data_IF_522698391377
#
_entry.id   IF_522698391377
#
_cell.length_a   1.000
_cell.length_b   1.000
_cell.length_c   1.000
_cell.angle_alpha   90.00
_cell.angle_beta   90.00
_cell.angle_gamma   90.00
#
_symmetry.space_group_name_H-M   'P 1'
#
loop_
_entity.id
_entity.type
_entity.pdbx_description
1 polymer ?
#
# COMPACT_ATOMS: atom_id res chain seq x y z
N UNK A 1 -28.01 -15.83 15.92
CA UNK A 1 -28.07 -14.30 16.19
C UNK A 1 -27.58 -13.71 14.67
N UNK A 2 -27.27 -14.36 13.95
CA UNK A 2 -27.14 -14.07 12.11
C UNK A 2 -28.27 -13.84 10.75
N UNK A 3 -29.34 -13.94 11.59
CA UNK A 3 -30.52 -13.87 10.49
C UNK A 3 -31.07 -12.53 10.91
N UNK A 4 -30.88 -11.40 12.40
CA UNK A 4 -31.11 -10.40 12.55
C UNK A 4 -30.65 -8.97 12.22
N UNK A 5 -29.12 -9.27 11.95
CA UNK A 5 -28.59 -8.76 11.06
C UNK A 5 -28.81 -8.62 9.12
N UNK A 6 -28.79 -9.69 8.98
CA UNK A 6 -29.51 -9.56 7.30
C UNK A 6 -31.13 -8.77 7.37
N UNK A 7 -31.68 -9.00 8.13
CA UNK A 7 -33.26 -8.24 8.13
C UNK A 7 -32.69 -6.45 8.44
N UNK A 8 -31.90 -6.46 9.33
CA UNK A 8 -31.83 -5.26 9.28
C UNK A 8 -30.63 -4.24 8.46
N UNK A 9 -29.30 -5.23 7.63
CA UNK A 9 -29.51 -4.62 6.17
C UNK A 9 -30.61 -4.59 5.27
N UNK A 10 -31.55 -5.67 5.48
CA UNK A 10 -32.73 -5.07 4.39
C UNK A 10 -33.55 -3.35 4.70
N UNK A 11 -33.40 -3.70 5.62
CA UNK A 11 -34.71 -2.72 5.91
C UNK A 11 -33.73 -1.26 5.73
N UNK A 12 -32.22 -0.96 6.15
CA UNK A 12 -31.41 -0.26 6.21
C UNK A 12 -31.33 0.15 4.61
N UNK A 13 -31.30 -1.07 3.84
CA UNK A 13 -31.11 -0.90 2.37
C UNK A 13 -32.23 -0.19 1.32
N UNK A 14 -33.43 -0.63 2.35
CA UNK A 14 -35.22 -0.32 1.77
C UNK A 14 -35.15 1.26 2.33
N UNK A 15 -34.75 1.63 3.14
CA UNK A 15 -34.79 3.28 4.12
C UNK A 15 -33.47 4.06 3.16
N UNK A 16 -32.18 3.60 2.61
CA UNK A 16 -31.07 4.44 2.09
C UNK A 16 -32.07 4.62 0.87
N UNK A 17 -32.43 3.45 0.21
CA UNK A 17 -33.28 3.83 -1.27
C UNK A 17 -34.69 4.64 -1.11
N UNK A 18 -35.44 4.64 -0.30
CA UNK A 18 -36.41 5.48 0.16
C UNK A 18 -36.06 7.07 0.25
N UNK A 19 -34.85 7.22 0.76
CA UNK A 19 -34.71 8.41 0.71
C UNK A 19 -33.90 8.88 -0.39
N UNK A 20 -32.60 8.49 -1.47
CA UNK A 20 -32.66 8.33 -2.33
C UNK A 20 -33.76 8.67 -3.10
N UNK A 21 -34.89 7.77 -2.97
CA UNK A 21 -36.03 8.12 -4.05
C UNK A 21 -37.01 9.57 -3.85
N UNK A 22 -36.60 9.88 -2.08
CA UNK A 22 -36.95 11.20 -2.03
C UNK A 22 -36.51 12.25 -2.37
N UNK A 23 -35.14 12.17 -3.26
CA UNK A 23 -34.31 13.19 -3.13
C UNK A 23 -34.50 13.90 -4.47
N UNK A 24 -35.16 13.32 -5.45
CA UNK A 24 -35.90 13.70 -6.70
C UNK A 24 -37.27 14.39 -6.99
N UNK A 25 -37.38 15.35 -6.87
CA UNK A 25 -38.79 16.27 -6.61
C UNK A 25 -39.18 16.62 -8.46
N UNK A 26 -39.66 15.65 -9.11
CA UNK A 26 -40.19 16.41 -9.89
C UNK A 26 -41.73 16.02 -9.39
N UNK A 27 -42.28 17.10 -8.88
CA UNK A 27 -44.01 16.80 -8.62
C UNK A 27 -44.71 17.21 -9.36
N UNK A 28 -45.03 16.32 -10.11
CA UNK A 28 -46.14 16.56 -11.16
C UNK A 28 -47.55 16.51 -10.68
N UNK A 29 -47.89 17.93 -11.18
CA UNK A 29 -49.16 18.59 -10.81
C UNK A 29 -50.25 18.11 -11.92
N UNK A 30 -50.79 17.15 -11.65
CA UNK A 30 -52.28 16.55 -12.86
C UNK A 30 -53.30 17.65 -12.21
N UNK A 31 -53.51 18.89 -13.13
CA UNK A 31 -54.90 19.12 -13.00
C UNK A 31 -55.39 18.03 -13.72
N UNK A 32 -56.32 17.61 -13.56
CA UNK A 32 -57.62 16.60 -13.94
C UNK A 32 -57.40 16.10 -15.26
N UNK A 33 -56.76 15.00 -16.15
CA UNK A 33 -56.76 13.81 -17.04
C UNK A 33 -57.87 13.72 -17.39
N UNK A 34 -58.71 13.98 -18.57
CA UNK A 34 -59.73 13.98 -19.45
C UNK A 34 -59.49 12.49 -19.10
N UNK A 35 -60.72 11.55 -18.98
CA UNK A 35 -60.57 9.92 -18.98
C UNK A 35 -60.89 9.03 -20.93
N UNK A 36 -60.12 8.61 -20.86
CA UNK A 36 -60.16 7.75 -21.47
C UNK A 36 -60.29 6.21 -21.24
N UNK A 37 -61.31 6.14 -20.63
CA UNK A 37 -62.24 4.77 -19.86
C UNK A 37 -61.56 3.21 -20.70
N UNK A 38 -60.95 2.58 -19.72
CA UNK A 38 -60.86 0.97 -19.90
C UNK A 38 -61.91 0.84 -18.47
N UNK A 39 -62.95 0.32 -18.37
CA UNK A 39 -63.81 0.61 -17.44
C UNK A 39 -63.25 0.35 -16.03
N UNK A 40 -62.12 -0.11 -15.83
CA UNK A 40 -61.37 -1.17 -14.48
C UNK A 40 -60.31 -0.23 -14.03
N UNK A 41 -59.64 0.85 -14.68
CA UNK A 41 -58.49 1.41 -14.28
C UNK A 41 -58.29 2.16 -12.91
N UNK A 42 -59.12 2.33 -12.58
CA UNK A 42 -59.12 3.10 -10.77
C UNK A 42 -58.69 1.93 -9.76
N UNK A 43 -58.47 0.88 -9.99
CA UNK A 43 -58.43 0.30 -9.03
C UNK A 43 -57.03 -0.52 -8.87
N UNK A 44 -56.92 -0.66 -10.17
CA UNK A 44 -54.83 -1.14 -10.47
C UNK A 44 -54.08 0.10 -9.96
N UNK A 45 -54.66 1.48 -9.75
CA UNK A 45 -53.81 2.72 -9.80
C UNK A 45 -52.92 2.49 -8.46
N UNK A 46 -51.91 3.18 -8.11
CA UNK A 46 -50.99 2.81 -7.04
C UNK A 46 -51.04 1.62 -6.32
N UNK A 47 -51.22 0.40 -7.45
CA UNK A 47 -50.98 -0.81 -6.14
C UNK A 47 -49.68 -1.43 -7.03
N UNK A 48 -49.11 -1.38 -5.98
CA UNK A 48 -47.54 -1.74 -5.79
C UNK A 48 -47.18 -3.24 -6.58
N UNK A 49 -46.35 -3.54 -7.98
CA UNK A 49 -45.58 -4.80 -8.53
C UNK A 49 -45.02 -5.00 -8.13
N UNK A 50 -44.80 -6.63 -7.75
CA UNK A 50 -44.01 -7.27 -7.62
C UNK A 50 -43.19 -8.31 -8.76
N UNK A 51 -42.23 -8.12 -8.91
CA UNK A 51 -41.59 -9.58 -9.95
C UNK A 51 -40.81 -10.66 -8.97
N UNK A 52 -41.55 -11.83 -9.77
CA UNK A 52 -40.86 -12.92 -9.33
C UNK A 52 -39.27 -13.22 -9.68
N UNK A 53 -37.93 -13.25 -8.92
CA UNK A 53 -37.35 -13.50 -9.09
C UNK A 53 -36.49 -11.56 -9.51
N UNK A 54 -37.48 -10.72 -10.26
CA UNK A 54 -36.62 -9.35 -10.10
C UNK A 54 -36.88 -8.52 -8.92
N UNK A 55 -37.79 -8.47 -7.88
CA UNK A 55 -38.15 -7.74 -6.42
C UNK A 55 -38.98 -6.64 -7.12
N UNK A 56 -38.79 -5.76 -6.04
CA UNK A 56 -40.48 -4.57 -6.51
C UNK A 56 -39.89 -4.02 -7.51
N UNK A 57 -40.80 -3.77 -7.98
CA UNK A 57 -40.94 -3.14 -9.31
C UNK A 57 -41.62 -1.87 -9.73
N UNK A 58 -42.13 -1.16 -8.67
CA UNK A 58 -42.73 -0.11 -8.57
C UNK A 58 -44.39 0.10 -8.36
N UNK A 59 -44.83 1.00 -8.43
CA UNK A 59 -46.86 1.42 -8.10
C UNK A 59 -47.09 1.43 -9.62
N UNK A 60 -48.05 0.89 -9.89
CA UNK A 60 -49.21 0.64 -11.23
C UNK A 60 -49.43 2.28 -11.38
N UNK A 61 -48.57 2.85 -12.35
CA UNK A 61 -49.09 4.71 -12.79
C UNK A 61 -49.75 4.07 -14.00
N UNK A 62 -50.06 3.36 -15.35
CA UNK A 62 -50.51 3.10 -16.56
C UNK A 62 -50.09 2.26 -16.68
N UNK A 63 -51.61 1.51 -17.88
CA UNK A 63 -50.84 0.63 -18.43
C UNK A 63 -51.61 0.09 -19.60
N UNK A 64 -51.16 -0.27 -20.48
CA UNK A 64 -51.75 -0.50 -21.87
C UNK A 64 -51.45 -2.02 -22.37
N UNK A 65 -52.76 -2.44 -22.69
CA UNK A 65 -52.03 -4.13 -23.20
C UNK A 65 -52.61 -4.04 -25.08
N UNK A 66 -51.68 -4.81 -25.25
CA UNK A 66 -51.61 -5.12 -26.88
C UNK A 66 -51.95 -6.62 -27.18
N UNK A 67 -53.13 -6.72 -28.59
CA UNK A 67 -53.56 -8.25 -28.62
C UNK A 67 -52.84 -8.88 -29.45
N UNK A 68 -52.20 -10.15 -29.35
CA UNK A 68 -50.67 -11.13 -30.31
C UNK A 68 -51.78 -12.24 -30.31
N UNK A 69 -51.55 -13.34 -31.03
CA UNK A 69 -52.14 -14.36 -31.85
C UNK A 69 -51.90 -15.41 -30.35
N UNK A 70 -51.05 -15.04 -29.29
CA UNK A 70 -50.66 -15.93 -27.96
C UNK A 70 -51.57 -15.31 -26.76
N UNK A 71 -52.02 -14.07 -26.82
CA UNK A 71 -52.56 -13.41 -25.81
C UNK A 71 -52.41 -11.97 -25.83
N UNK A 72 -52.64 -11.29 -24.35
CA UNK A 72 -52.64 -9.85 -24.55
C UNK A 72 -51.15 -9.57 -23.40
N UNK A 73 -50.07 -8.49 -24.19
CA UNK A 73 -49.15 -8.09 -23.69
C UNK A 73 -49.50 -7.41 -22.71
N UNK A 74 -49.39 -6.95 -21.68
CA UNK A 74 -49.53 -6.11 -20.84
C UNK A 74 -48.03 -5.39 -20.71
N UNK A 75 -47.94 -4.00 -21.08
CA UNK A 75 -47.24 -3.04 -20.63
C UNK A 75 -47.61 -2.11 -19.79
N UNK A 76 -46.92 -2.21 -18.57
CA UNK A 76 -46.98 -1.56 -17.26
C UNK A 76 -46.07 -0.53 -16.71
N UNK A 77 -46.92 0.81 -17.09
CA UNK A 77 -45.83 1.87 -16.38
C UNK A 77 -45.66 1.90 -15.07
N UNK A 78 -44.48 1.63 -14.51
CA UNK A 78 -44.81 2.44 -12.65
C UNK A 78 -43.86 3.05 -12.19
N UNK A 79 -44.40 4.00 -11.90
CA UNK A 79 -43.85 5.07 -10.75
C UNK A 79 -43.32 4.29 -9.40
N UNK A 80 -42.08 4.71 -9.08
CA UNK A 80 -41.13 4.57 -7.82
C UNK A 80 -41.80 4.46 -6.90
N UNK A 81 -42.61 5.92 -6.35
CA UNK A 81 -43.96 6.13 -5.88
C UNK A 81 -44.66 6.90 -5.79
N UNK A 82 -46.23 6.78 -5.45
CA UNK A 82 -47.37 7.42 -5.73
C UNK A 82 -48.17 7.06 -4.19
N UNK A 83 -48.43 8.62 -4.03
CA UNK A 83 -49.44 8.81 -3.12
C UNK A 83 -50.16 10.27 -3.03
N UNK A 84 -51.44 9.94 -2.72
CA UNK A 84 -52.48 10.97 -2.91
C UNK A 84 -53.54 11.18 -1.34
N UNK A 85 -52.73 13.21 -1.39
CA UNK A 85 -53.24 13.70 -0.35
C UNK A 85 -54.66 14.40 -0.33
N UNK A 86 -55.22 14.37 0.59
CA UNK A 86 -56.56 14.82 0.45
C UNK A 86 -56.53 16.31 1.52
N UNK A 87 -57.17 17.38 0.74
CA UNK A 87 -57.21 18.83 0.87
C UNK A 87 -58.26 19.16 2.14
N UNK A 88 -58.21 19.45 3.31
CA UNK A 88 -59.39 20.21 4.08
C UNK A 88 -59.27 21.12 4.24
N UNK A 89 -59.64 22.35 4.13
CA UNK A 89 -58.98 23.55 4.28
C UNK A 89 -57.96 23.83 3.64
N UNK A 90 -56.65 24.33 4.66
CA UNK A 90 -55.74 24.68 4.67
C UNK A 90 -54.38 23.48 4.76
N UNK A 91 -55.21 22.46 5.35
CA UNK A 91 -54.31 20.80 5.55
C UNK A 91 -53.97 20.24 4.50
N UNK A 92 -53.22 19.25 4.27
CA UNK A 92 -53.17 18.51 3.24
C UNK A 92 -52.95 17.29 4.10
N UNK A 93 -53.83 16.06 4.03
CA UNK A 93 -53.99 14.98 4.65
C UNK A 93 -53.74 13.71 4.07
N UNK A 94 -52.29 12.79 4.00
CA UNK A 94 -52.07 11.72 3.01
C UNK A 94 -53.52 10.46 3.12
N UNK A 95 -53.97 10.36 2.09
CA UNK A 95 -55.31 9.44 2.03
C UNK A 95 -55.10 8.01 1.46
N UNK A 96 -53.70 8.21 0.76
CA UNK A 96 -53.30 6.63 0.13
C UNK A 96 -51.54 7.19 0.14
N UNK A 97 -50.60 6.40 1.19
CA UNK A 97 -49.27 6.66 0.58
C UNK A 97 -48.97 4.78 0.39
N UNK A 98 -47.99 4.56 -0.53
CA UNK A 98 -47.91 3.49 -1.38
C UNK A 98 -48.81 2.61 -1.41
N UNK A 99 -49.77 3.25 -2.27
CA UNK A 99 -50.54 2.28 -2.54
C UNK A 99 -51.71 1.64 -1.49
N UNK A 100 -51.32 2.21 -0.35
CA UNK A 100 -51.87 1.42 1.01
C UNK A 100 -52.93 2.96 1.46
N UNK A 101 -54.20 2.22 2.18
CA UNK A 101 -55.38 3.33 2.25
C UNK A 101 -54.52 3.76 3.65
N UNK A 102 -54.67 4.94 4.13
CA UNK A 102 -54.22 5.56 5.63
C UNK A 102 -55.58 5.75 6.46
N UNK A 103 -55.86 5.92 7.52
CA UNK A 103 -56.98 5.93 8.29
C UNK A 103 -57.87 7.65 7.87
N UNK A 104 -56.93 7.94 6.74
CA UNK A 104 -58.07 9.32 6.57
C UNK A 104 -58.84 8.64 5.32
N UNK A 105 -58.50 7.63 4.33
CA UNK A 105 -59.08 7.18 3.08
C UNK A 105 -60.83 6.85 3.42
N UNK A 106 -61.12 7.05 4.32
CA UNK A 106 -62.93 7.09 4.02
C UNK A 106 -63.43 7.80 4.20
N UNK A 107 -62.85 9.42 4.58
CA UNK A 107 -63.25 10.57 4.83
C UNK A 107 -63.58 11.37 3.25
N UNK A 108 -64.59 12.43 3.38
CA UNK A 108 -64.69 13.40 2.28
C UNK A 108 -63.61 14.61 2.31
N UNK A 109 -62.96 14.96 0.98
CA UNK A 109 -62.02 16.04 1.18
C UNK A 109 -62.81 16.94 -0.39
N UNK A 110 -62.15 18.20 -0.02
CA UNK A 110 -62.35 19.29 -0.97
C UNK A 110 -61.66 18.94 -2.21
N UNK A 111 -60.43 18.27 -2.90
CA UNK A 111 -59.46 18.02 -3.35
C UNK A 111 -58.57 17.17 -3.30
N UNK A 112 -58.53 16.05 -4.30
CA UNK A 112 -57.23 15.34 -4.39
C UNK A 112 -55.90 15.84 -5.10
N UNK A 113 -54.95 15.21 -4.04
CA UNK A 113 -53.64 15.90 -4.83
C UNK A 113 -52.50 14.53 -5.07
N UNK A 114 -52.15 14.22 -6.29
CA UNK A 114 -51.70 13.01 -6.47
C UNK A 114 -49.74 13.80 -6.58
N UNK A 115 -49.48 12.92 -5.99
CA UNK A 115 -47.83 12.85 -5.90
C UNK A 115 -46.89 11.52 -6.48
N UNK A 116 -46.84 11.52 -7.77
CA UNK A 116 -46.09 10.41 -8.71
C UNK A 116 -44.25 11.00 -8.75
N UNK A 117 -43.52 9.71 -8.09
CA UNK A 117 -42.31 10.02 -8.15
C UNK A 117 -41.93 8.88 -8.97
N UNK A 118 -40.76 9.95 -10.41
CA UNK A 118 -40.18 8.98 -11.31
C UNK A 118 -38.60 8.36 -10.56
N UNK A 119 -37.61 7.48 -11.47
CA UNK A 119 -37.76 7.65 -12.77
C UNK A 119 -38.95 6.25 -12.96
N UNK A 120 -39.77 6.49 -13.85
CA UNK A 120 -40.58 5.64 -14.22
C UNK A 120 -40.04 4.63 -14.91
N UNK A 121 -40.50 3.20 -14.42
CA UNK A 121 -40.28 1.61 -15.27
C UNK A 121 -41.06 1.38 -15.80
N UNK A 122 -40.95 0.65 -17.21
CA UNK A 122 -42.21 -0.20 -17.82
C UNK A 122 -41.86 -1.64 -18.03
N UNK A 123 -42.87 -2.17 -17.53
CA UNK A 123 -42.29 -3.73 -17.13
C UNK A 123 -43.33 -4.06 -18.35
N UNK A 124 -42.69 -5.22 -18.62
CA UNK A 124 -43.71 -6.00 -20.35
C UNK A 124 -44.17 -7.28 -19.76
N UNK A 125 -45.31 -7.92 -19.69
CA UNK A 125 -45.27 -8.87 -19.41
C UNK A 125 -46.59 -9.66 -19.79
N UNK A 126 -47.22 -10.97 -20.02
CA UNK A 126 -48.03 -11.59 -20.97
C UNK A 126 -48.89 -11.53 -19.47
N UNK A 127 -50.63 -11.60 -19.91
CA UNK A 127 -51.27 -11.26 -18.94
C UNK A 127 -51.66 -12.97 -18.19
N UNK A 128 -50.99 -13.93 -19.00
CA UNK A 128 -50.95 -14.99 -18.41
C UNK A 128 -49.77 -15.28 -17.15
N UNK A 129 -48.90 -14.25 -17.60
CA UNK A 129 -47.80 -14.11 -16.25
C UNK A 129 -48.09 -13.39 -15.05
N UNK A 130 -49.66 -13.06 -15.13
CA UNK A 130 -49.79 -12.26 -13.86
C UNK A 130 -50.54 -13.28 -13.12
N UNK A 131 -49.62 -13.17 -11.73
CA UNK A 131 -50.54 -14.81 -11.11
C UNK A 131 -52.01 -14.22 -10.60
N UNK A 132 -51.93 -12.85 -9.70
CA UNK A 132 -53.17 -12.74 -9.19
C UNK A 132 -54.17 -11.59 -9.48
N UNK A 133 -53.91 -11.23 -11.37
CA UNK A 133 -54.67 -9.90 -11.75
C UNK A 133 -56.23 -9.97 -10.95
N UNK A 134 -57.27 -11.02 -11.27
CA UNK A 134 -58.76 -10.93 -10.96
C UNK A 134 -58.48 -10.77 -9.36
N UNK A 135 -57.27 -11.21 -8.38
CA UNK A 135 -58.10 -11.12 -6.72
C UNK A 135 -57.39 -9.55 -6.53
N UNK A 136 -56.58 -8.96 -7.09
CA UNK A 136 -56.19 -7.48 -7.61
C UNK A 136 -57.25 -6.54 -8.08
N UNK A 137 -58.19 -6.85 -8.63
CA UNK A 137 -59.04 -6.33 -9.54
C UNK A 137 -60.14 -6.51 -8.32
N UNK A 138 -60.60 -7.41 -8.02
CA UNK A 138 -61.61 -7.32 -6.72
C UNK A 138 -61.06 -6.84 -5.56
N UNK A 139 -60.05 -5.97 -5.35
CA UNK A 139 -59.25 -5.60 -4.24
C UNK A 139 -59.04 -6.75 -2.73
N UNK A 140 -59.03 -7.56 -2.97
CA UNK A 140 -58.79 -8.89 -2.31
C UNK A 140 -57.28 -9.00 -2.04
N UNK A 141 -56.62 -8.62 -3.46
CA UNK A 141 -55.12 -8.81 -2.95
C UNK A 141 -54.29 -7.15 -3.07
N UNK A 142 -53.32 -7.14 -2.24
CA UNK A 142 -53.36 -5.73 -2.24
C UNK A 142 -51.83 -5.13 -3.37
N UNK A 143 -51.12 -6.20 -3.55
CA UNK A 143 -49.92 -6.93 -4.13
C UNK A 143 -50.30 -7.22 -5.72
N UNK A 144 -50.35 -6.57 -6.85
CA UNK A 144 -49.93 -7.43 -7.99
C UNK A 144 -48.66 -7.96 -8.61
N UNK A 145 -48.43 -9.43 -8.26
CA UNK A 145 -47.50 -10.05 -8.64
C UNK A 145 -47.02 -10.84 -10.24
N UNK A 146 -46.68 -10.53 -10.55
CA UNK A 146 -45.95 -10.93 -11.76
C UNK A 146 -44.94 -12.30 -12.18
N UNK A 147 -45.10 -13.08 -12.56
CA UNK A 147 -44.28 -14.34 -12.83
C UNK A 147 -43.51 -14.43 -14.47
N UNK A 148 -42.80 -13.30 -14.55
CA UNK A 148 -42.42 -13.06 -15.80
C UNK A 148 -41.31 -14.17 -16.43
N UNK A 149 -41.41 -14.90 -16.03
CA UNK A 149 -39.53 -16.11 -15.81
C UNK A 149 -40.81 -17.42 -15.83
N UNK A 150 -41.54 -17.51 -15.14
CA UNK A 150 -41.92 -18.66 -14.50
C UNK A 150 -41.73 -19.20 -13.72
N UNK A 151 -40.63 -18.60 -12.95
CA UNK A 151 -39.94 -19.12 -11.44
C UNK A 151 -40.78 -20.00 -10.69
N UNK A 152 -42.29 -19.01 -10.44
CA UNK A 152 -42.76 -19.78 -9.47
C UNK A 152 -44.07 -20.73 -10.33
N UNK A 153 -44.56 -20.97 -11.45
CA UNK A 153 -44.98 -21.68 -11.71
C UNK A 153 -44.31 -23.02 -12.58
N UNK A 154 -43.33 -22.75 -13.62
CA UNK A 154 -42.37 -24.07 -14.22
C UNK A 154 -41.29 -24.55 -13.08
N UNK A 155 -40.52 -23.74 -11.92
CA UNK A 155 -39.26 -23.77 -11.46
C UNK A 155 -38.22 -23.36 -12.47
N UNK A 156 -36.96 -23.67 -11.70
CA UNK A 156 -35.64 -22.89 -12.52
C UNK A 156 -35.52 -24.53 -13.20
N UNK A 157 -35.15 -24.13 -14.42
CA UNK A 157 -34.58 -25.36 -15.52
C UNK A 157 -33.19 -26.31 -15.07
N UNK A 158 -33.39 -27.35 -14.82
CA UNK A 158 -32.38 -28.32 -14.67
C UNK A 158 -30.58 -27.85 -14.86
N UNK A 159 -31.00 -27.06 -16.11
CA UNK A 159 -29.49 -26.73 -17.63
C UNK A 159 -29.20 -25.67 -16.55
N UNK A 160 -29.97 -24.35 -15.56
CA UNK A 160 -29.14 -23.86 -15.26
C UNK A 160 -28.86 -24.20 -13.87
N UNK A 161 -29.35 -25.18 -13.07
CA UNK A 161 -28.85 -25.45 -11.87
C UNK A 161 -27.34 -26.25 -12.51
N UNK A 162 -27.05 -26.99 -13.15
CA UNK A 162 -26.06 -27.39 -13.47
C UNK A 162 -24.70 -26.64 -13.63
N UNK A 163 -25.26 -25.48 -14.62
CA UNK A 163 -24.73 -24.29 -14.69
C UNK A 163 -24.37 -23.79 -13.48
N UNK A 164 -25.25 -23.43 -12.60
CA UNK A 164 -24.79 -22.68 -11.22
C UNK A 164 -23.88 -23.57 -10.27
N UNK A 165 -23.93 -24.99 -10.31
CA UNK A 165 -23.24 -25.77 -9.57
C UNK A 165 -21.76 -25.26 -10.16
N UNK A 166 -21.17 -25.72 -11.61
CA UNK A 166 -20.19 -25.34 -12.19
C UNK A 166 -19.67 -24.06 -11.73
N UNK A 167 -20.21 -22.86 -11.99
CA UNK A 167 -19.76 -21.74 -11.53
C UNK A 167 -19.58 -21.66 -10.15
N UNK A 168 -20.12 -22.40 -9.27
CA UNK A 168 -20.16 -22.78 -7.48
C UNK A 168 -18.33 -23.15 -7.58
N UNK A 169 -18.37 -24.28 -7.73
CA UNK A 169 -17.30 -25.01 -8.24
C UNK A 169 -15.91 -24.06 -8.85
N UNK A 170 -15.78 -23.73 -9.82
CA UNK A 170 -15.38 -22.83 -10.16
C UNK A 170 -14.78 -20.81 -9.19
N UNK A 171 -15.70 -20.72 -8.50
CA UNK A 171 -15.40 -20.15 -7.76
C UNK A 171 -14.32 -20.42 -6.26
N UNK A 172 -15.11 -21.87 -5.61
CA UNK A 172 -14.31 -22.36 -4.79
C UNK A 172 -12.94 -22.91 -5.32
N UNK A 173 -12.62 -23.10 -6.22
CA UNK A 173 -11.35 -23.30 -7.18
C UNK A 173 -10.82 -21.86 -7.31
N UNK A 174 -11.02 -21.19 -7.57
CA UNK A 174 -10.08 -19.54 -7.55
C UNK A 174 -10.11 -19.16 -5.85
N UNK A 175 -11.33 -19.36 -5.00
CA UNK A 175 -10.56 -19.03 -4.00
C UNK A 175 -10.04 -19.89 -2.78
N UNK A 176 -9.42 -20.83 -3.44
CA UNK A 176 -8.50 -21.94 -3.40
C UNK A 176 -6.82 -21.16 -3.45
N UNK A 177 -6.70 -20.95 -4.97
CA UNK A 177 -5.60 -20.28 -5.67
C UNK A 177 -5.54 -19.31 -5.08
N UNK A 178 -6.46 -18.12 -4.64
CA UNK A 178 -5.84 -16.94 -3.87
C UNK A 178 -5.43 -17.17 -2.98
N UNK A 179 -5.81 -18.19 -1.83
CA UNK A 179 -5.38 -18.49 -0.76
C UNK A 179 -4.03 -18.87 -0.54
N UNK A 180 -3.68 -19.90 -1.77
CA UNK A 180 -2.40 -20.21 -2.16
C UNK A 180 -1.05 -18.77 -2.51
N UNK A 181 -1.87 -18.57 -3.26
CA UNK A 181 -1.16 -17.05 -3.57
C UNK A 181 -0.63 -16.06 -2.63
N UNK A 182 -1.83 -15.51 -1.50
CA UNK A 182 -1.34 -15.12 -0.59
C UNK A 182 -0.60 -15.85 0.33
N UNK A 183 -0.79 -17.10 0.79
CA UNK A 183 0.69 -17.90 1.68
C UNK A 183 1.76 -17.43 1.01
N UNK A 184 1.72 -17.65 -0.28
CA UNK A 184 3.02 -17.67 -0.50
C UNK A 184 3.94 -16.29 -0.45
N UNK A 185 2.65 -15.52 -0.88
CA UNK A 185 3.12 -14.09 -1.05
C UNK A 185 3.76 -13.56 0.79
N UNK A 186 3.32 -13.83 1.55
CA UNK A 186 3.50 -13.70 3.12
C UNK A 186 4.78 -15.00 3.17
N UNK A 187 5.14 -15.70 2.71
CA UNK A 187 6.63 -16.64 2.83
C UNK A 187 7.84 -15.80 1.94
N UNK A 188 7.20 -15.23 1.15
CA UNK A 188 8.28 -14.58 0.06
C UNK A 188 8.50 -12.94 1.02
N UNK A 189 7.46 -12.44 1.41
CA UNK A 189 7.42 -11.19 1.98
C UNK A 189 8.60 -11.48 3.43
N UNK A 190 8.45 -12.49 4.08
CA UNK A 190 9.26 -12.89 5.06
C UNK A 190 10.72 -13.67 4.71
N UNK A 191 10.78 -14.27 3.45
CA UNK A 191 12.25 -14.37 3.42
C UNK A 191 13.07 -12.81 2.55
N UNK A 192 12.33 -11.93 2.44
CA UNK A 192 12.52 -10.33 1.70
C UNK A 192 13.44 -10.05 3.54
N UNK A 193 12.73 -9.93 4.00
CA UNK A 193 12.94 -9.24 5.64
C UNK A 193 14.04 -10.14 5.98
N UNK A 194 14.31 -11.50 5.95
CA UNK A 194 15.42 -11.94 6.26
C UNK A 194 16.79 -11.49 6.13
N UNK A 195 16.42 -11.52 4.33
CA UNK A 195 17.56 -11.36 3.48
C UNK A 195 17.94 -9.32 3.59
N UNK A 196 17.02 -8.71 3.78
CA UNK A 196 17.26 -7.41 4.34
C UNK A 196 18.06 -7.17 5.16
N UNK A 197 17.69 -8.30 6.61
CA UNK A 197 18.67 -8.63 8.03
C UNK A 197 19.92 -8.43 7.65
N UNK A 198 20.07 -9.62 6.78
CA UNK A 198 21.36 -10.32 6.69
C UNK A 198 22.19 -9.08 5.70
N UNK A 199 21.72 -8.90 5.03
CA UNK A 199 22.19 -7.63 4.12
C UNK A 199 22.88 -6.44 4.77
N UNK A 200 22.42 -5.64 5.91
CA UNK A 200 22.54 -5.03 6.78
C UNK A 200 23.74 -5.53 7.78
N UNK A 201 24.02 -6.98 8.17
CA UNK A 201 24.64 -7.15 9.06
C UNK A 201 25.75 -7.24 8.51
N UNK A 202 26.28 -7.82 7.04
CA UNK A 202 27.18 -7.74 6.78
C UNK A 202 27.91 -6.27 5.80
N UNK A 203 26.72 -5.37 5.74
CA UNK A 203 27.13 -3.98 5.43
C UNK A 203 28.05 -2.91 7.12
N UNK A 204 27.84 -3.46 7.89
CA UNK A 204 28.21 -3.50 9.24
C UNK A 204 29.76 -3.82 9.24
N UNK A 205 29.39 -5.36 9.00
CA UNK A 205 30.91 -6.32 8.90
C UNK A 205 31.86 -5.20 8.08
N UNK A 206 31.60 -5.04 6.53
CA UNK A 206 32.34 -4.68 5.85
C UNK A 206 33.08 -2.90 6.21
N UNK A 207 32.05 -2.30 6.94
CA UNK A 207 32.70 -1.05 7.17
C UNK A 207 33.46 -1.20 8.65
N UNK A 208 33.08 -2.44 9.60
CA UNK A 208 34.03 -2.45 10.18
C UNK A 208 35.78 -2.82 9.86
N UNK A 209 35.34 -3.68 9.10
CA UNK A 209 36.98 -4.14 8.11
C UNK A 209 37.66 -3.07 7.62
N UNK A 210 36.79 -2.43 7.16
CA UNK A 210 37.54 -1.16 6.82
C UNK A 210 37.61 -0.32 7.53
N UNK A 211 37.38 0.11 8.83
CA UNK A 211 38.09 0.80 9.62
C UNK A 211 38.94 0.21 10.35
N UNK A 212 39.52 -0.94 10.21
CA UNK A 212 40.06 -2.11 10.97
C UNK A 212 41.79 -1.83 9.57
N UNK A 213 41.18 -1.89 8.28
CA UNK A 213 42.46 -1.70 7.15
C UNK A 213 42.95 -0.25 7.23
N UNK A 214 41.94 0.84 8.01
CA UNK A 214 42.67 2.26 7.91
C UNK A 214 43.27 2.26 9.29
N UNK A 215 42.84 1.37 10.02
CA UNK A 215 44.09 1.62 11.66
C UNK A 215 45.32 0.94 11.05
N UNK A 216 44.96 0.11 10.94
CA UNK A 216 46.76 -0.88 9.85
C UNK A 216 47.45 -0.49 9.47
N UNK A 217 46.78 0.53 8.19
CA UNK A 217 47.62 1.18 7.39
C UNK A 217 48.41 2.49 8.05
N UNK A 218 47.56 3.00 9.10
CA UNK A 218 47.67 4.22 10.22
C UNK A 218 48.89 3.60 10.81
N UNK A 219 49.13 2.49 11.30
CA UNK A 219 50.10 1.77 12.30
C UNK A 219 51.77 1.40 11.48
N UNK A 220 50.52 0.88 9.96
CA UNK A 220 52.21 0.47 9.11
C UNK A 220 52.87 2.07 8.83
N UNK A 221 52.38 2.89 8.17
CA UNK A 221 52.39 4.47 8.35
C UNK A 221 53.49 5.03 9.48
N UNK A 222 53.34 4.67 10.94
CA UNK A 222 53.80 5.06 12.16
C UNK A 222 55.50 4.16 11.52
N UNK A 223 55.14 2.75 11.99
CA UNK A 223 56.64 1.91 11.83
C UNK A 223 57.26 2.55 10.50
N UNK A 224 56.73 3.26 9.50
CA UNK A 224 57.51 2.58 8.55
C UNK A 224 58.35 4.34 8.69
N UNK A 225 57.84 5.24 9.06
CA UNK A 225 58.30 7.03 9.94
C UNK A 225 59.66 6.37 10.95
N UNK A 226 59.13 6.01 11.53
CA UNK A 226 60.10 5.30 13.15
C UNK A 226 61.50 5.04 12.33
N UNK A 227 61.30 3.72 11.42
CA UNK A 227 62.17 3.07 10.53
C UNK A 227 63.49 4.08 9.44
N UNK A 228 63.12 4.82 9.31
CA UNK A 228 63.48 5.89 8.55
C UNK A 228 64.11 6.66 9.48
N UNK A 229 63.78 7.48 10.89
CA UNK A 229 64.28 7.54 12.07
C UNK A 229 65.25 7.23 12.03
N UNK A 230 65.16 5.83 12.76
CA UNK A 230 66.43 4.76 12.89
C UNK A 230 67.33 4.71 12.02
N UNK A 231 67.14 4.62 10.70
CA UNK A 231 67.67 4.35 9.95
C UNK A 231 69.14 5.56 9.29
N UNK A 232 68.36 6.56 9.43
CA UNK A 232 69.04 8.29 9.98
C UNK A 232 69.84 8.07 11.25
N UNK A 233 69.31 7.80 11.59
CA UNK A 233 69.99 7.74 13.51
C UNK A 233 71.34 6.78 13.56
N UNK A 234 71.36 5.47 12.88
CA UNK A 234 72.54 4.83 12.71
C UNK A 234 73.63 5.54 11.72
N UNK A 235 72.96 5.96 10.26
CA UNK A 235 74.12 6.42 9.97
C UNK A 235 74.80 7.36 10.16
N UNK A 236 74.31 8.34 11.09
CA UNK A 236 74.83 9.42 11.66
C UNK A 236 76.14 8.59 12.99
N UNK A 237 75.73 7.30 13.08
CA UNK A 237 76.71 6.78 13.93
C UNK A 237 77.51 6.22 13.55
N UNK A 238 77.37 6.30 11.94
CA UNK A 238 78.38 5.14 11.05
C UNK A 238 79.57 6.58 11.15
N UNK A 239 79.12 7.50 10.40
CA UNK A 239 79.84 8.45 10.28
C UNK A 239 80.79 9.01 11.71
N UNK A 240 79.90 9.08 12.64
CA UNK A 240 80.71 9.68 14.31
C UNK A 240 81.48 8.86 14.14
N UNK A 241 81.21 7.51 13.81
CA UNK A 241 82.42 6.27 14.30
C UNK A 241 83.41 6.26 13.31
N UNK A 242 83.34 6.26 12.27
CA UNK A 242 84.54 6.85 10.69
C UNK A 242 85.44 7.80 11.29
N UNK A 243 84.72 9.06 12.39
CA UNK A 243 85.70 9.95 12.69
C UNK A 243 86.23 9.72 13.44
N UNK A 244 85.53 9.08 14.32
CA UNK A 244 86.57 8.80 15.94
C UNK A 244 87.46 7.85 15.48
N UNK A 245 87.14 6.99 14.19
CA UNK A 245 88.30 6.16 13.86
C UNK A 245 89.67 6.72 13.23
N UNK A 246 89.33 7.55 12.40
CA UNK A 246 90.30 8.49 11.98
C UNK A 246 91.10 9.41 12.75
N UNK A 247 90.07 9.96 13.47
CA UNK A 247 91.38 10.68 14.97
C UNK A 247 91.98 9.77 16.05
N UNK A 248 91.54 8.45 15.88
CA UNK A 248 92.63 7.60 16.18
C UNK A 248 93.86 7.35 15.72
N UNK A 249 93.54 6.71 14.01
CA UNK A 249 94.65 7.09 13.42
C UNK A 249 95.74 7.87 13.31
N UNK A 250 95.08 9.29 13.33
CA UNK A 250 96.29 10.57 13.28
C UNK A 250 96.88 10.61 14.48
N UNK A 251 96.17 10.07 16.03
CA UNK A 251 96.67 10.31 16.91
C UNK A 251 97.91 8.87 17.11
N UNK A 252 97.37 8.05 16.71
CA UNK A 252 98.51 7.04 17.13
C UNK A 252 99.51 7.64 15.87
N UNK A 253 99.48 8.30 14.84
CA UNK A 253 100.45 8.31 14.09
C UNK A 253 101.55 9.82 14.61
N UNK A 254 100.90 10.41 15.63
CA UNK A 254 101.06 11.79 16.41
C UNK A 254 102.02 11.44 17.29
N UNK A 255 101.02 9.99 17.88
CA UNK A 255 102.30 9.48 19.17
C UNK A 255 103.57 8.76 18.83
N UNK A 256 103.79 8.19 17.55
CA UNK A 256 104.54 7.68 16.64
C UNK A 256 105.55 8.20 16.06
N UNK A 257 105.14 9.71 15.64
CA UNK A 257 106.18 10.99 15.72
C UNK A 257 106.98 11.47 16.46
N UNK A 258 105.86 11.73 17.99
CA UNK A 258 106.65 11.80 18.98
C UNK A 258 107.68 11.02 20.02
N UNK A 259 107.03 9.95 19.71
CA UNK A 259 107.76 8.58 20.03
C UNK A 259 109.54 8.84 18.90
N UNK A 260 109.40 8.51 17.93
CA UNK A 260 110.22 8.98 16.99
C UNK A 260 111.25 10.26 17.43
N UNK A 261 110.65 11.12 17.82
CA UNK A 261 110.94 12.72 18.05
C UNK A 261 112.34 12.76 19.13
N UNK A 262 111.43 11.65 20.56
CA UNK A 262 111.99 11.66 21.46
C UNK A 262 112.87 10.65 21.76
N UNK A 263 112.77 9.39 20.63
CA UNK A 263 114.20 8.55 20.17
C UNK A 263 115.38 9.18 19.52
N UNK A 264 115.44 9.97 19.00
CA UNK A 264 115.97 11.51 18.01
C UNK A 264 116.82 12.00 19.05
N UNK A 265 115.92 12.94 19.83
CA UNK A 265 116.65 13.62 20.98
C UNK A 265 117.20 12.77 22.28
N UNK A 266 117.00 11.32 22.52
CA UNK A 266 117.26 10.37 23.26
C UNK A 266 119.23 10.22 22.83
N UNK A 267 119.05 10.19 21.43
CA UNK A 267 120.24 10.01 20.51
C UNK A 267 120.67 11.20 19.76
N UNK A 268 120.57 12.07 20.11
CA UNK A 268 120.75 13.30 20.17
C UNK A 268 121.76 13.69 21.27
N UNK A 269 120.74 13.49 23.04
CA UNK A 269 121.44 13.38 24.29
C UNK A 269 123.25 13.00 24.00
N UNK A 270 123.55 11.87 23.80
CA UNK A 270 124.99 11.50 23.84
C UNK A 270 125.84 12.24 23.11
N UNK A 271 125.15 12.43 21.83
CA UNK A 271 125.93 13.51 20.76
C UNK A 271 126.11 14.99 21.06
N UNK A 272 125.78 15.83 22.04
CA UNK A 272 125.53 17.26 22.63
C UNK A 272 126.43 16.63 23.96
N UNK A 273 126.68 15.44 24.63
CA UNK A 273 127.58 14.86 25.56
C UNK A 273 128.89 14.94 24.77
N UNK A 274 129.01 14.26 23.84
CA UNK A 274 129.86 14.00 23.17
C UNK A 274 130.84 15.20 22.28
N UNK A 275 129.68 16.67 22.06
CA UNK A 275 130.18 17.59 21.77
C UNK A 275 130.47 18.69 22.66
N UNK A 276 129.99 18.61 23.84
CA UNK A 276 130.66 19.20 24.91
C UNK A 276 131.43 18.31 25.87
N UNK A 277 132.31 17.02 25.37
CA UNK A 277 133.44 16.32 25.86
C UNK A 277 134.57 16.58 24.64
N UNK A 278 133.88 16.84 23.29
CA UNK A 278 135.15 17.06 22.11
C UNK A 278 135.55 18.73 22.92
N UNK A 279 134.67 20.04 23.20
CA UNK A 279 135.46 21.25 23.15
C UNK A 279 136.31 21.04 24.50
N UNK A 280 135.50 20.37 25.78
CA UNK A 280 136.96 20.22 26.52
C UNK A 280 137.59 19.87 26.51
N UNK A 281 138.19 18.93 25.19
CA UNK A 281 139.27 17.74 25.18
C UNK A 281 139.97 19.19 23.93
N UNK A 282 139.65 19.69 23.35
CA UNK A 282 140.54 20.77 22.46
C UNK A 282 140.95 21.84 23.58
N UNK A 283 140.09 22.30 24.87
CA UNK A 283 140.93 22.70 25.87
C UNK A 283 142.10 22.41 26.36
N UNK A 284 141.82 21.00 26.38
CA UNK A 284 143.41 20.53 27.03
C UNK A 284 144.64 19.81 26.24
N UNK A 285 144.60 20.35 25.22
CA UNK A 285 145.81 19.92 24.11
C UNK A 285 145.69 21.47 23.15
N UNK A 286 146.65 22.56 24.06
CA UNK A 286 147.23 23.79 22.84
C UNK A 286 147.49 24.31 23.75
N UNK A 287 148.31 24.40 24.56
CA UNK A 287 149.48 25.39 25.47
C UNK A 287 150.62 24.83 25.09
N UNK A 288 150.90 25.77 23.69
CA UNK A 288 152.53 25.81 22.97
C UNK A 288 152.44 26.81 22.30
#
# INVERSE_FOLDING_TARGET
MAAASRYDELVERIARRVEEALASPRIVRVERVEPVAAPNLAVLYGVPVYLIGGGYAGQLRRFYYMRHDGGRLWVLECARYISIYGRRGDMLVPVVLCGFPTQYAGREYEAYYIEERGPFRTVECDERDIVNLERVERGEDPILIIDRHGLYRRGVPQDWWAKYVELQEMVRHLQETVYDLERDRSELLTNLRMREAEIQVLREEIERLRMQHTKLRAEVGSWYIEYLRLKSEVKVQQEVADLLEEMFRRLAARIRELGALLAGAKEAAPKVEERGEEREREEAGGGG
#
